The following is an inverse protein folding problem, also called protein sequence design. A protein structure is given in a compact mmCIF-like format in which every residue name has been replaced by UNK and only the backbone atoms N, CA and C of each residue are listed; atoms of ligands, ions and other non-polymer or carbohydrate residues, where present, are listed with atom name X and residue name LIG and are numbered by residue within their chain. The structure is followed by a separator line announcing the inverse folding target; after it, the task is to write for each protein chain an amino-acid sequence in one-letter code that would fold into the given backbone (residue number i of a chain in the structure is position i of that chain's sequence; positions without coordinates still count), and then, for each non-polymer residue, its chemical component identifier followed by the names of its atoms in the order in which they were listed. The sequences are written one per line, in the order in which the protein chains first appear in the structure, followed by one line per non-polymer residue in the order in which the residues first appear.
data_IF_188806662265
#
_entry.id   IF_188806662265
#
_cell.length_a   1.000
_cell.length_b   1.000
_cell.length_c   1.000
_cell.angle_alpha   90.00
_cell.angle_beta   90.00
_cell.angle_gamma   90.00
#
_symmetry.space_group_name_H-M   'P 1'
#
loop_
_entity.id
_entity.type
_entity.pdbx_description
1 polymer ?
#
# COMPACT_ATOMS: atom_id res chain seq x y z
N UNK A 1 -3.14 -5.27 -8.13
CA UNK A 1 -3.08 -4.50 -6.95
C UNK A 1 -4.57 -3.78 -6.41
N UNK A 2 -4.48 -2.01 -7.68
CA UNK A 2 -5.60 -1.86 -7.61
C UNK A 2 -7.03 -2.21 -7.41
N UNK A 3 -7.44 -3.63 -8.35
CA UNK A 3 -8.71 -3.90 -8.04
C UNK A 3 -9.12 -4.75 -6.92
N UNK A 4 -8.13 -5.23 -6.43
CA UNK A 4 -7.98 -5.99 -5.21
C UNK A 4 -8.18 -4.98 -3.87
N UNK A 5 -7.41 -3.86 -3.41
CA UNK A 5 -7.79 -2.64 -2.58
C UNK A 5 -8.84 -2.11 -3.03
N UNK A 6 -9.38 -1.90 -4.56
CA UNK A 6 -11.10 -0.85 -4.64
C UNK A 6 -11.93 -2.36 -3.94
N UNK A 7 -11.39 -3.54 -4.34
CA UNK A 7 -12.76 -5.18 -3.33
C UNK A 7 -12.82 -4.91 -2.00
N UNK A 8 -11.58 -4.68 -1.49
CA UNK A 8 -11.31 -4.80 0.14
C UNK A 8 -11.83 -2.95 0.60
N UNK A 9 -12.01 -2.08 0.02
CA UNK A 9 -12.63 -1.16 0.40
C UNK A 9 -14.17 -1.06 0.29
N UNK A 10 -14.47 -1.12 -0.41
CA UNK A 10 -16.00 -2.08 -0.78
C UNK A 10 -16.29 -2.53 0.82
N UNK A 11 -16.12 -3.31 1.11
CA UNK A 11 -15.88 -4.30 2.21
C UNK A 11 -15.98 -3.76 3.80
N UNK A 12 -14.46 -3.05 3.31
CA UNK A 12 -13.87 -2.04 4.62
C UNK A 12 -13.63 -0.51 4.25
N UNK A 13 -14.40 0.12 4.53
CA UNK A 13 -14.21 1.68 3.93
C UNK A 13 -13.00 2.37 4.65
N UNK A 14 -12.41 1.68 5.72
CA UNK A 14 -11.77 2.67 6.40
C UNK A 14 -10.28 1.04 6.85
N UNK A 15 -10.66 0.30 5.26
CA UNK A 15 -8.86 -0.32 5.68
C UNK A 15 -7.58 0.24 5.05
N UNK A 16 -6.93 0.22 5.94
CA UNK A 16 -5.64 0.91 5.69
C UNK A 16 -4.47 0.25 5.18
N UNK A 17 -3.96 0.14 4.23
CA UNK A 17 -3.05 -0.45 3.58
C UNK A 17 -1.51 -0.01 2.82
N UNK A 18 -0.37 -0.96 3.38
CA UNK A 18 0.91 -0.11 2.58
C UNK A 18 0.88 -1.46 1.02
N UNK A 19 2.07 -0.81 -0.16
CA UNK A 19 2.18 -1.46 -1.28
C UNK A 19 2.98 -1.78 -1.02
N UNK A 20 3.89 -3.05 -1.14
CA UNK A 20 5.11 -4.14 -1.26
C UNK A 20 5.08 -4.69 -2.78
N UNK A 21 6.40 -3.60 -3.58
CA UNK A 21 6.65 -4.55 -4.61
C UNK A 21 7.83 -4.46 -5.13
N UNK A 22 8.57 -5.78 -6.11
CA UNK A 22 9.89 -5.56 -6.21
C UNK A 22 9.98 -5.18 -8.27
N UNK A 23 9.03 -4.83 -8.89
CA UNK A 23 9.04 -5.17 -9.71
C UNK A 23 8.39 -3.62 -10.26
N UNK A 24 8.45 -2.82 -11.54
CA UNK A 24 7.98 -1.42 -11.98
C UNK A 24 6.93 -1.04 -12.49
N UNK A 25 5.88 -1.86 -11.20
CA UNK A 25 4.34 -1.55 -11.98
C UNK A 25 4.17 -0.09 -10.96
N UNK A 26 4.70 1.24 -11.72
CA UNK A 26 4.66 2.67 -11.12
C UNK A 26 3.10 2.70 -11.31
N UNK A 27 2.55 2.26 -12.41
CA UNK A 27 0.89 2.47 -12.81
C UNK A 27 -0.28 2.05 -12.09
N UNK A 28 0.07 0.55 -11.45
CA UNK A 28 -0.53 -0.39 -10.67
C UNK A 28 -0.32 0.18 -8.88
N UNK A 29 0.91 1.18 -8.70
CA UNK A 29 1.40 1.88 -7.38
C UNK A 29 0.63 2.76 -7.04
N UNK A 30 0.49 3.47 -8.20
CA UNK A 30 -0.25 4.87 -8.59
C UNK A 30 -1.79 5.22 -8.55
N UNK A 31 -2.30 3.62 -9.08
CA UNK A 31 -3.80 4.04 -9.06
C UNK A 31 -4.23 3.40 -7.46
N UNK A 32 -3.39 2.25 -6.56
CA UNK A 32 -3.84 2.40 -5.59
C UNK A 32 -3.42 3.10 -4.48
N UNK A 33 -2.55 3.98 -4.92
CA UNK A 33 -2.15 5.37 -4.06
C UNK A 33 -3.76 6.32 -4.29
N UNK A 34 -3.65 6.83 -5.74
CA UNK A 34 -4.99 7.32 -5.50
C UNK A 34 -6.23 6.94 -4.85
N UNK A 35 -6.37 6.05 -4.86
CA UNK A 35 -7.15 5.18 -3.69
C UNK A 35 -7.01 5.45 -2.37
N UNK A 36 -6.23 5.69 -2.26
CA UNK A 36 -5.74 5.75 -0.42
C UNK A 36 -4.95 4.61 0.11
N UNK A 37 -4.46 3.90 -0.40
CA UNK A 37 -3.40 3.40 0.02
C UNK A 37 -1.88 3.93 0.34
N UNK A 38 -1.43 3.47 1.77
CA UNK A 38 -0.37 4.66 1.96
C UNK A 38 0.96 3.88 1.05
N UNK A 39 2.16 4.04 1.66
CA UNK A 39 3.63 3.70 1.86
C UNK A 39 3.71 2.70 0.77
N UNK A 40 4.87 3.00 0.08
CA UNK A 40 5.05 1.89 -1.30
C UNK A 40 6.26 1.34 -1.29
N UNK A 41 6.81 0.19 -0.49
CA UNK A 41 7.80 -0.22 -0.06
C UNK A 41 8.63 -1.10 -1.70
N UNK A 42 10.12 -0.27 -1.94
CA UNK A 42 10.29 -1.41 -2.81
C UNK A 42 11.22 -3.01 -2.56
N UNK A 43 10.88 -3.93 -3.62
CA UNK A 43 11.74 -5.42 -2.65
C UNK A 43 13.07 -4.50 -3.50
N UNK A 44 14.10 -5.48 -3.00
CA UNK A 44 13.91 -6.46 -1.60
C UNK A 44 13.79 -5.61 -0.20
N UNK A 45 12.88 -5.27 0.17
CA UNK A 45 12.97 -4.36 1.51
C UNK A 45 13.28 -5.24 2.70
N UNK A 46 13.54 -4.44 3.86
CA UNK A 46 14.46 -4.64 5.60
C UNK A 46 13.26 -4.62 6.23
N UNK A 47 12.69 -5.17 7.28
CA UNK A 47 11.78 -5.53 8.04
C UNK A 47 11.58 -4.07 8.64
N UNK A 48 12.88 -3.35 9.12
CA UNK A 48 12.57 -2.24 10.01
C UNK A 48 11.91 -1.00 8.91
N UNK A 49 12.25 -0.96 7.37
CA UNK A 49 11.20 -0.41 6.33
C UNK A 49 9.67 -0.16 6.48
N UNK A 50 9.55 -1.56 6.12
CA UNK A 50 7.95 -2.34 6.56
C UNK A 50 7.55 -1.54 7.97
N UNK A 51 8.39 -1.94 8.78
CA UNK A 51 7.80 -1.86 10.45
C UNK A 51 7.36 0.12 10.49
N UNK A 52 8.25 0.73 9.74
CA UNK A 52 7.97 2.41 9.74
C UNK A 52 6.71 2.81 8.68
N UNK A 53 6.60 1.68 7.65
CA UNK A 53 5.61 2.18 6.59
C UNK A 53 4.21 1.90 7.17
N UNK A 54 4.30 0.67 8.13
CA UNK A 54 3.01 0.15 8.73
C UNK A 54 2.79 1.09 9.62
N UNK A 55 3.63 1.68 10.33
CA UNK A 55 3.35 2.96 11.68
C UNK A 55 2.62 4.06 11.20
N UNK A 56 3.65 4.58 10.43
CA UNK A 56 3.14 5.93 9.68
C UNK A 56 1.65 5.89 9.62
N UNK A 57 1.04 4.63 8.56
CA UNK A 57 0.14 4.28 8.03
C UNK A 57 -0.77 4.12 9.02
N UNK A 58 -1.14 3.51 9.88
CA UNK A 58 -1.36 3.56 11.25
C UNK A 58 -1.66 4.65 12.25
N UNK A 59 -1.14 5.52 12.30
CA UNK A 59 -0.96 7.01 12.76
C UNK A 59 -1.87 7.87 12.00
N UNK A 60 -1.90 7.91 10.68
CA UNK A 60 -2.52 8.68 10.04
C UNK A 60 -4.26 8.50 9.56
#
# INVERSE_FOLDING_TARGET
MVDTYKRILELHPQQKAIIASGFSETTCVKGAQKLGAGAYEKKPYILEKVGVAVRDELDR
#
